data_IF_746087166533
#
_entry.id   IF_746087166533
#
_cell.length_a   1.000
_cell.length_b   1.000
_cell.length_c   1.000
_cell.angle_alpha   90.00
_cell.angle_beta   90.00
_cell.angle_gamma   90.00
#
_symmetry.space_group_name_H-M   'P 1'
#
loop_
_entity.id
_entity.type
_entity.pdbx_description
1 polymer ?
#
# COMPACT_ATOMS: atom_id res chain seq x y z
N UNK A 1 22.64 21.37 3.55
CA UNK A 1 21.34 21.35 3.45
C UNK A 1 20.91 20.57 4.96
N UNK A 2 21.38 19.63 5.88
CA UNK A 2 21.15 19.09 6.62
C UNK A 2 22.02 19.97 8.07
N UNK A 3 23.40 20.77 7.62
CA UNK A 3 23.64 21.25 8.54
C UNK A 3 23.00 22.54 8.81
N UNK A 4 22.37 23.06 7.46
CA UNK A 4 21.50 24.05 7.69
C UNK A 4 20.32 23.91 8.19
N UNK A 5 19.77 22.93 8.17
CA UNK A 5 18.60 22.58 8.94
C UNK A 5 18.82 22.69 10.45
N UNK A 6 19.47 21.73 10.99
CA UNK A 6 19.81 21.61 12.16
C UNK A 6 20.25 23.13 12.63
N UNK A 7 20.93 24.21 12.27
CA UNK A 7 20.99 25.79 12.48
C UNK A 7 19.79 26.22 12.86
N UNK A 8 18.78 25.75 11.63
CA UNK A 8 17.51 26.46 11.53
C UNK A 8 16.50 26.02 12.75
N UNK A 9 16.49 24.80 12.82
CA UNK A 9 15.52 24.20 14.36
C UNK A 9 16.18 24.92 15.00
N UNK A 10 17.23 24.96 15.85
CA UNK A 10 17.74 25.60 16.82
C UNK A 10 17.09 26.94 17.09
N UNK A 11 17.32 27.57 16.09
CA UNK A 11 16.16 28.99 16.41
C UNK A 11 14.77 28.77 16.84
N UNK A 12 14.45 28.09 16.37
CA UNK A 12 12.77 27.15 16.54
C UNK A 12 12.73 26.40 17.66
N UNK A 13 13.61 26.19 18.54
CA UNK A 13 13.37 25.50 20.15
C UNK A 13 13.28 24.28 19.30
N UNK A 14 13.04 23.36 18.34
CA UNK A 14 12.82 22.46 17.83
C UNK A 14 14.15 21.27 18.54
N UNK A 15 13.82 19.86 18.38
CA UNK A 15 14.54 19.16 18.94
C UNK A 15 14.51 17.78 18.17
N UNK A 16 15.61 17.46 17.33
CA UNK A 16 15.55 16.55 16.37
C UNK A 16 15.81 14.79 17.18
N UNK A 17 15.12 13.83 16.70
CA UNK A 17 14.82 12.25 17.14
C UNK A 17 16.02 11.71 16.73
N UNK A 18 17.41 12.16 17.09
CA UNK A 18 18.46 11.24 16.21
C UNK A 18 18.27 9.34 16.30
N UNK A 19 17.38 9.21 17.04
CA UNK A 19 16.98 8.08 16.89
C UNK A 19 15.70 7.20 15.22
N UNK A 20 15.28 8.33 15.13
CA UNK A 20 14.36 8.58 13.92
C UNK A 20 14.78 9.63 13.03
N UNK A 21 16.08 10.24 12.60
CA UNK A 21 16.60 10.36 11.53
C UNK A 21 17.41 9.92 11.21
N UNK A 22 17.70 9.08 10.22
CA UNK A 22 18.49 8.15 9.37
C UNK A 22 18.10 9.46 7.83
N UNK A 23 19.28 8.88 6.93
CA UNK A 23 19.43 9.51 5.20
C UNK A 23 19.29 8.41 4.26
N UNK A 24 18.29 8.50 3.08
CA UNK A 24 18.52 7.38 1.87
C UNK A 24 19.23 8.58 0.83
N UNK A 25 20.37 8.29 0.04
CA UNK A 25 20.48 8.78 -1.34
C UNK A 25 20.22 8.20 -2.74
N UNK A 26 20.80 8.07 -3.54
CA UNK A 26 20.31 7.91 -4.96
C UNK A 26 22.29 7.37 -5.14
N UNK A 27 22.10 6.71 -6.34
CA UNK A 27 23.53 5.80 -6.93
C UNK A 27 24.62 7.23 -7.35
N UNK A 28 23.91 8.48 -7.52
CA UNK A 28 24.55 9.49 -8.05
C UNK A 28 25.65 9.70 -7.08
N UNK A 29 25.46 9.92 -5.66
CA UNK A 29 26.26 10.81 -4.96
C UNK A 29 26.87 9.53 -4.21
N UNK A 30 27.52 9.53 -3.44
CA UNK A 30 28.89 8.97 -3.17
C UNK A 30 28.58 9.03 -1.53
N UNK A 31 28.74 7.87 -0.70
CA UNK A 31 28.23 8.01 0.47
C UNK A 31 29.45 8.50 0.90
N UNK A 32 28.65 10.07 2.51
CA UNK A 32 30.01 10.60 3.41
C UNK A 32 29.21 10.46 4.18
N UNK A 33 30.06 10.11 5.24
CA UNK A 33 29.21 10.15 6.82
C UNK A 33 29.25 11.37 7.59
N UNK A 34 28.27 11.79 7.95
CA UNK A 34 28.29 13.19 8.61
C UNK A 34 27.86 12.74 9.87
N UNK A 35 28.15 13.97 10.48
CA UNK A 35 27.62 13.63 12.56
C UNK A 35 26.85 15.10 12.45
N UNK A 36 25.96 14.75 13.17
CA UNK A 36 24.78 15.86 13.86
C UNK A 36 25.01 16.12 15.51
N UNK A 37 25.47 16.76 16.24
CA UNK A 37 25.77 16.85 17.61
C UNK A 37 26.70 16.00 17.84
N UNK A 38 27.63 15.93 17.29
CA UNK A 38 28.36 14.04 17.72
C UNK A 38 28.01 13.10 17.46
N UNK A 39 26.74 12.77 16.84
CA UNK A 39 26.56 11.39 16.68
C UNK A 39 26.41 11.41 15.38
N UNK A 40 26.50 10.10 14.76
CA UNK A 40 26.61 9.52 13.67
C UNK A 40 25.04 9.55 12.93
N UNK A 41 24.82 10.07 11.68
CA UNK A 41 23.64 9.37 10.63
C UNK A 41 23.67 8.21 10.44
N UNK A 42 22.59 7.51 10.43
CA UNK A 42 22.80 6.28 9.48
C UNK A 42 22.33 6.55 8.46
N UNK A 43 23.04 5.48 7.17
CA UNK A 43 22.30 5.55 5.83
C UNK A 43 20.93 3.85 6.43
N UNK A 44 19.93 4.77 5.16
CA UNK A 44 19.15 3.37 5.68
C UNK A 44 18.83 2.79 3.71
N UNK A 45 18.44 1.71 3.48
CA UNK A 45 17.86 1.05 1.88
C UNK A 45 16.64 1.60 1.99
N UNK A 46 15.79 1.61 2.58
CA UNK A 46 14.40 2.40 2.57
C UNK A 46 13.89 2.52 4.21
N UNK A 47 12.92 3.25 3.41
CA UNK A 47 12.37 4.19 4.97
C UNK A 47 10.78 4.60 4.31
N UNK A 48 9.77 4.26 5.28
CA UNK A 48 8.68 5.02 5.28
C UNK A 48 8.19 6.35 5.55
N UNK A 49 7.71 6.78 4.53
CA UNK A 49 7.18 8.28 4.66
C UNK A 49 5.99 8.21 4.11
N UNK A 50 5.14 9.16 5.26
CA UNK A 50 3.77 9.03 5.10
C UNK A 50 2.93 7.90 4.80
N UNK A 51 3.74 6.41 5.35
CA UNK A 51 3.03 5.44 5.12
C UNK A 51 3.18 4.67 4.04
N UNK A 52 4.20 5.22 2.94
CA UNK A 52 4.56 4.61 1.80
C UNK A 52 6.31 4.44 2.34
N UNK A 53 6.08 2.80 1.28
CA UNK A 53 7.89 2.53 1.60
C UNK A 53 8.22 2.97 0.47
N UNK A 54 9.47 3.52 0.49
CA UNK A 54 10.61 3.92 -0.70
C UNK A 54 11.90 3.22 -0.01
N UNK A 55 12.60 2.61 -1.04
CA UNK A 55 13.57 2.29 -1.21
C UNK A 55 14.67 2.92 -2.30
N UNK A 56 16.11 2.96 -1.84
CA UNK A 56 17.12 3.75 -2.97
C UNK A 56 16.95 3.13 -4.60
N UNK A 57 16.26 1.87 -5.14
CA UNK A 57 15.93 1.69 -6.00
C UNK A 57 14.71 1.94 -6.65
N UNK A 58 14.42 2.55 -5.70
CA UNK A 58 12.61 2.95 -6.36
C UNK A 58 11.57 1.81 -7.31
N UNK A 59 11.96 0.57 -6.45
CA UNK A 59 11.09 -0.42 -6.93
C UNK A 59 9.69 -0.26 -5.60
N UNK A 60 9.01 -0.58 -6.23
CA UNK A 60 7.84 -0.82 -5.83
C UNK A 60 7.02 -1.96 -5.32
N UNK A 61 7.93 -3.29 -5.41
CA UNK A 61 7.83 -4.44 -4.80
C UNK A 61 7.23 -4.65 -3.39
N UNK A 62 8.29 -3.92 -2.55
CA UNK A 62 8.20 -4.05 -0.91
C UNK A 62 7.03 -3.42 -0.44
N UNK A 63 6.73 -2.23 -1.13
CA UNK A 63 5.01 -1.57 -0.79
C UNK A 63 4.31 -2.15 -1.12
N UNK A 64 3.98 -3.13 -2.82
CA UNK A 64 3.28 -3.60 -2.86
C UNK A 64 2.82 -4.48 -1.96
N UNK A 65 4.16 -5.62 -1.29
CA UNK A 65 3.91 -6.41 -0.53
C UNK A 65 3.27 -5.46 1.34
N UNK A 66 3.74 -4.71 1.56
CA UNK A 66 3.12 -4.14 2.88
C UNK A 66 1.16 -3.87 2.55
N UNK A 67 1.41 -3.48 1.09
CA UNK A 67 -0.39 -3.43 1.18
C UNK A 67 -0.52 -3.84 0.54
N UNK A 68 -0.34 -5.58 0.20
CA UNK A 68 -1.17 -6.72 0.45
C UNK A 68 -1.66 -7.14 1.59
N UNK A 69 -0.49 -7.05 2.75
CA UNK A 69 -0.69 -7.54 3.79
C UNK A 69 -2.04 -6.61 4.47
N UNK A 70 -1.58 -5.68 4.42
CA UNK A 70 -2.66 -4.55 5.10
C UNK A 70 -4.35 -4.55 4.70
N UNK A 71 -4.15 -4.94 3.37
CA UNK A 71 -5.10 -5.17 2.44
C UNK A 71 -5.93 -6.63 3.44
N UNK A 72 -5.04 -7.40 3.58
CA UNK A 72 -5.58 -9.35 4.08
C UNK A 72 -5.79 -8.60 5.83
N UNK A 73 -5.49 -7.90 6.28
CA UNK A 73 -5.28 -7.91 7.66
C UNK A 73 -6.75 -6.72 7.83
N UNK A 74 -7.16 -5.87 7.49
CA UNK A 74 -8.66 -5.16 6.97
C UNK A 74 -9.37 -6.17 6.71
N UNK A 75 -9.45 -6.98 6.16
CA UNK A 75 -10.30 -7.99 5.92
C UNK A 75 -10.60 -9.04 6.68
N UNK A 76 -9.43 -9.64 7.29
CA UNK A 76 -9.33 -10.49 8.49
C UNK A 76 -10.27 -9.99 9.36
N UNK A 77 -10.23 -8.38 10.15
CA UNK A 77 -10.61 -7.57 11.14
C UNK A 77 -12.73 -7.82 10.92
N UNK A 78 -13.04 -7.87 9.74
CA UNK A 78 -14.10 -7.78 8.55
C UNK A 78 -14.57 -9.07 8.70
N UNK A 79 -13.95 -10.17 8.56
CA UNK A 79 -13.97 -11.62 7.70
C UNK A 79 -15.48 -12.12 8.46
N UNK A 80 -15.93 -12.11 9.67
CA UNK A 80 -16.79 -13.04 10.51
C UNK A 80 -18.36 -11.90 10.13
N UNK A 81 -17.73 -10.53 10.07
CA UNK A 81 -19.54 -10.20 9.02
C UNK A 81 -19.15 -10.07 7.99
N UNK A 82 -18.63 -10.29 6.96
CA UNK A 82 -18.65 -10.27 6.03
C UNK A 82 -19.45 -11.81 5.90
N UNK A 83 -19.06 -12.84 6.58
CA UNK A 83 -19.78 -14.49 6.43
C UNK A 83 -20.76 -14.47 7.19
N UNK A 84 -21.50 -13.60 8.02
CA UNK A 84 -22.78 -13.46 8.55
C UNK A 84 -23.41 -12.62 7.61
N UNK A 85 -22.91 -11.89 6.82
CA UNK A 85 -23.97 -10.79 5.79
C UNK A 85 -24.58 -11.22 5.02
N UNK A 86 -25.97 -11.79 4.65
CA UNK A 86 -26.35 -12.15 3.24
C UNK A 86 -26.42 -11.25 2.37
N UNK A 87 -26.57 -9.75 2.60
CA UNK A 87 -26.79 -8.38 1.71
C UNK A 87 -25.66 -8.35 1.17
N UNK A 88 -25.79 -8.16 0.15
CA UNK A 88 -24.38 -8.17 -1.32
C UNK A 88 -24.23 -6.36 -1.39
N UNK A 89 -25.11 -5.39 -0.95
CA UNK A 89 -25.12 -3.81 -0.87
C UNK A 89 -24.22 -3.66 0.31
N UNK A 90 -24.75 -4.33 1.63
CA UNK A 90 -23.99 -3.88 3.03
C UNK A 90 -22.32 -4.33 2.93
N UNK A 91 -22.37 -5.99 2.17
CA UNK A 91 -20.87 -6.45 1.81
C UNK A 91 -19.67 -5.59 1.10
N UNK A 92 -20.42 -4.79 -0.44
CA UNK A 92 -19.36 -3.99 -1.19
C UNK A 92 -19.58 -2.46 -0.34
N UNK A 93 -19.84 -1.48 0.30
CA UNK A 93 -19.53 -0.65 1.17
C UNK A 93 -18.69 -1.18 2.67
N UNK A 94 -18.94 -2.53 3.06
CA UNK A 94 -18.05 -2.94 4.10
C UNK A 94 -16.32 -2.68 3.23
N UNK A 95 -16.68 -3.41 2.40
CA UNK A 95 -15.52 -3.72 1.27
C UNK A 95 -14.69 -2.35 0.73
N UNK A 96 -15.50 -1.53 0.12
CA UNK A 96 -14.96 -0.38 -0.38
C UNK A 96 -14.32 0.15 0.54
N UNK A 97 -14.70 0.51 2.49
CA UNK A 97 -14.44 1.21 3.48
C UNK A 97 -13.22 0.34 4.01
N UNK A 98 -12.90 -1.05 3.94
CA UNK A 98 -11.45 -1.44 4.43
C UNK A 98 -10.56 -1.56 4.01
N UNK A 99 -11.43 -2.72 2.56
CA UNK A 99 -9.89 -3.09 1.76
C UNK A 99 -9.89 -2.01 0.55
N UNK A 100 -10.60 -1.12 -0.18
CA UNK A 100 -10.51 -0.28 -1.29
C UNK A 100 -9.62 0.33 -0.35
N UNK A 101 -9.72 1.23 0.62
CA UNK A 101 -9.03 2.73 1.16
C UNK A 101 -7.39 2.00 1.46
N UNK A 102 -7.37 1.00 2.26
CA UNK A 102 -5.93 0.23 2.67
C UNK A 102 -5.06 -0.34 0.71
N UNK A 103 -5.66 -0.25 0.12
CA UNK A 103 -4.94 -0.37 -1.72
C UNK A 103 -4.98 0.38 -2.09
N UNK A 104 -6.08 2.13 -1.98
CA UNK A 104 -5.81 2.96 -2.77
C UNK A 104 -4.70 3.89 -2.24
N UNK A 105 -4.86 3.65 -0.50
CA UNK A 105 -3.38 4.94 -0.24
C UNK A 105 -2.48 4.72 -1.01
N UNK A 106 -1.63 6.22 -1.28
CA UNK A 106 -0.60 6.09 -2.23
C UNK A 106 -0.49 5.84 -3.45
N UNK A 107 -1.52 4.92 -4.21
CA UNK A 107 -2.11 4.42 -5.86
C UNK A 107 -1.47 5.92 -6.49
N UNK A 108 -1.58 7.01 -5.76
CA UNK A 108 -1.55 8.37 -6.70
C UNK A 108 0.29 8.51 -7.06
N UNK A 109 0.58 8.09 -5.89
CA UNK A 109 1.87 8.19 -6.08
C UNK A 109 2.82 6.98 -6.77
N UNK A 110 2.40 6.21 -7.44
CA UNK A 110 3.12 4.60 -7.85
C UNK A 110 2.99 4.34 -9.32
N UNK A 111 4.51 4.78 -9.78
CA UNK A 111 4.74 3.91 -11.21
C UNK A 111 4.06 2.28 -11.58
N UNK A 112 2.83 2.16 -11.14
CA UNK A 112 2.62 0.75 -11.97
C UNK A 112 2.69 0.53 -13.53
N UNK A 113 3.64 -0.66 -12.97
CA UNK A 113 3.68 -1.73 -14.24
C UNK A 113 3.00 -2.76 -14.20
N UNK A 114 3.10 -3.29 -15.73
CA UNK A 114 1.78 -4.50 -15.97
C UNK A 114 2.11 -5.84 -14.78
N UNK A 115 3.15 -5.88 -14.38
CA UNK A 115 3.30 -6.83 -13.46
C UNK A 115 2.66 -6.09 -11.94
N UNK A 116 2.90 -5.40 -11.57
CA UNK A 116 2.16 -4.94 -10.53
C UNK A 116 0.83 -4.37 -10.24
N UNK A 117 0.08 -4.38 -11.85
CA UNK A 117 -1.54 -4.53 -11.85
C UNK A 117 -1.79 -5.79 -12.09
N UNK A 118 -1.28 -6.88 -12.34
CA UNK A 118 -1.62 -8.25 -12.19
C UNK A 118 -1.49 -8.47 -11.11
N UNK A 119 -0.55 -8.31 -10.05
CA UNK A 119 -0.38 -8.52 -8.48
C UNK A 119 -1.61 -8.10 -7.83
N UNK A 120 -2.33 -6.73 -7.82
CA UNK A 120 -3.08 -5.90 -7.47
C UNK A 120 -4.51 -6.64 -7.58
N UNK A 121 -4.78 -6.79 -9.01
CA UNK A 121 -5.98 -8.20 -9.43
C UNK A 121 -6.09 -8.92 -8.97
N UNK A 122 -5.14 -9.85 -8.38
CA UNK A 122 -4.99 -11.32 -7.90
C UNK A 122 -5.49 -11.59 -6.45
N UNK A 123 -5.02 -10.09 -5.73
CA UNK A 123 -5.58 -9.60 -4.59
C UNK A 123 -7.06 -9.60 -4.21
N UNK A 124 -7.30 -8.51 -5.33
CA UNK A 124 -9.01 -8.47 -5.43
C UNK A 124 -9.59 -9.67 -5.65
N UNK A 125 -9.60 -10.15 -6.82
CA UNK A 125 -10.16 -11.62 -6.47
C UNK A 125 -9.85 -12.73 -6.01
N UNK A 126 -8.76 -12.30 -4.71
CA UNK A 126 -8.84 -13.27 -3.48
C UNK A 126 -10.09 -12.82 -3.06
N UNK A 127 -10.13 -11.71 -2.67
CA UNK A 127 -11.07 -11.13 -1.54
C UNK A 127 -12.64 -10.94 -1.69
N UNK A 128 -12.52 -10.74 -3.62
CA UNK A 128 -14.27 -10.84 -4.03
C UNK A 128 -14.76 -12.24 -3.73
N UNK A 129 -13.45 -13.49 -4.33
CA UNK A 129 -14.00 -14.70 -4.29
C UNK A 129 -14.42 -14.75 -2.58
N UNK A 130 -13.62 -14.74 -1.38
CA UNK A 130 -14.30 -14.96 -0.26
C UNK A 130 -15.67 -13.95 0.12
N UNK A 131 -15.83 -12.64 0.19
CA UNK A 131 -17.14 -12.21 -0.57
C UNK A 131 -18.24 -13.04 -0.71
N UNK A 132 -18.19 -13.30 -1.68
CA UNK A 132 -19.12 -14.03 -2.67
C UNK A 132 -19.30 -15.66 -2.26
N UNK A 133 -18.41 -15.84 -1.07
CA UNK A 133 -18.24 -17.53 -0.43
C UNK A 133 -17.88 -18.32 -1.78
N UNK A 134 -17.18 -17.65 -2.30
CA UNK A 134 -16.61 -18.81 -3.79
C UNK A 134 -15.21 -19.10 -3.38
N UNK A 135 -15.47 -20.48 -3.07
CA UNK A 135 -13.56 -21.06 -3.15
C UNK A 135 -12.93 -21.15 -4.20
N UNK A 136 -11.84 -21.08 -4.71
CA UNK A 136 -10.84 -20.96 -5.56
C UNK A 136 -11.13 -22.50 -6.69
N UNK A 137 -11.10 -23.84 -5.35
CA UNK A 137 -11.72 -24.74 -6.34
C UNK A 137 -13.18 -25.08 -6.83
N UNK A 138 -14.06 -24.38 -6.17
CA UNK A 138 -15.73 -24.19 -6.56
C UNK A 138 -15.59 -23.34 -8.21
N UNK A 139 -14.97 -22.23 -7.86
CA UNK A 139 -14.23 -21.24 -9.23
C UNK A 139 -14.08 -22.29 -10.50
N UNK A 140 -13.38 -23.12 -10.29
CA UNK A 140 -12.60 -23.92 -11.36
C UNK A 140 -13.62 -24.49 -12.01
N UNK A 141 -14.16 -25.47 -10.94
CA UNK A 141 -14.76 -26.66 -11.54
C UNK A 141 -16.06 -26.13 -12.04
N UNK A 142 -16.95 -24.96 -11.52
CA UNK A 142 -18.42 -24.11 -11.93
C UNK A 142 -17.81 -23.64 -13.28
N UNK A 143 -16.47 -23.80 -13.67
CA UNK A 143 -16.47 -22.54 -14.85
C UNK A 143 -16.58 -21.04 -14.68
N UNK A 144 -16.33 -20.31 -13.43
CA UNK A 144 -16.69 -19.36 -13.17
C UNK A 144 -15.82 -18.18 -13.40
N UNK A 145 -15.88 -17.30 -14.46
CA UNK A 145 -14.95 -16.53 -15.17
C UNK A 145 -15.12 -15.33 -13.91
N UNK A 146 -13.83 -14.75 -13.53
CA UNK A 146 -13.46 -13.77 -12.93
C UNK A 146 -14.51 -12.04 -13.36
N UNK A 147 -14.91 -12.21 -15.03
CA UNK A 147 -16.11 -10.90 -14.65
C UNK A 147 -17.25 -11.50 -14.06
N UNK A 148 -17.73 -13.21 -14.09
CA UNK A 148 -18.91 -13.47 -13.80
C UNK A 148 -18.62 -13.28 -11.84
N UNK A 149 -17.61 -12.84 -11.24
CA UNK A 149 -17.23 -12.59 -10.12
C UNK A 149 -17.73 -11.28 -9.95
N UNK A 150 -17.24 -10.22 -10.77
CA UNK A 150 -17.33 -8.86 -10.89
C UNK A 150 -18.69 -8.59 -11.14
N UNK A 151 -19.68 -9.21 -11.48
CA UNK A 151 -21.40 -9.14 -12.09
C UNK A 151 -21.52 -9.20 -10.56
N UNK A 152 -21.50 -10.21 -10.13
CA UNK A 152 -22.32 -10.72 -9.14
C UNK A 152 -22.11 -9.79 -7.99
N UNK A 153 -20.48 -9.38 -7.65
CA UNK A 153 -20.03 -8.44 -6.67
C UNK A 153 -20.53 -7.21 -6.68
N UNK A 154 -20.67 -6.55 -7.68
CA UNK A 154 -20.61 -4.88 -8.14
C UNK A 154 -19.41 -4.40 -7.64
N UNK A 155 -18.34 -5.10 -7.27
CA UNK A 155 -17.23 -4.38 -6.67
C UNK A 155 -16.21 -3.34 -7.59
N UNK A 156 -16.34 -2.11 -7.51
CA UNK A 156 -14.78 -1.21 -8.62
C UNK A 156 -13.88 -1.28 -8.39
N UNK A 157 -13.37 -1.69 -9.53
CA UNK A 157 -11.77 -2.08 -9.62
C UNK A 157 -10.97 -0.92 -9.44
N UNK A 158 -10.01 -1.64 -8.07
CA UNK A 158 -8.94 -0.66 -8.11
C UNK A 158 -7.90 0.02 -8.53
N UNK A 159 -7.54 -0.91 -9.54
CA UNK A 159 -6.72 -0.54 -10.76
C UNK A 159 -7.43 0.53 -11.65
N UNK A 160 -8.61 0.42 -12.47
CA UNK A 160 -9.69 1.51 -12.56
C UNK A 160 -9.78 2.62 -11.29
N UNK A 161 -10.15 2.34 -10.53
CA UNK A 161 -10.26 3.71 -9.75
C UNK A 161 -9.03 4.24 -9.63
N UNK A 162 -7.91 3.90 -9.13
CA UNK A 162 -6.78 4.51 -9.87
C UNK A 162 -6.01 5.05 -10.49
N UNK A 163 -6.00 4.75 -11.77
CA UNK A 163 -5.98 5.21 -12.84
C UNK A 163 -6.98 6.42 -13.37
N UNK A 164 -8.53 6.72 -12.82
CA UNK A 164 -9.53 7.41 -12.78
C UNK A 164 -8.75 8.65 -11.84
N UNK A 165 -8.04 8.70 -10.72
CA UNK A 165 -7.45 9.44 -10.51
C UNK A 165 -6.31 9.92 -10.58
N UNK A 166 -5.33 9.17 -11.05
CA UNK A 166 -3.82 9.50 -11.59
C UNK A 166 -3.82 10.73 -12.79
N UNK A 167 -5.31 10.92 -13.56
CA UNK A 167 -5.54 11.79 -14.29
C UNK A 167 -5.84 13.03 -14.22
N UNK A 168 -4.96 13.93 -13.48
CA UNK A 168 -5.04 15.58 -12.87
C UNK A 168 -3.94 16.19 -12.90
#
# INVERSE_FOLDING_TARGET
MLADFDKARRYTGLRLNLKKTMFMHNGLVSFVPFTINGTNIFECSSYVYLGRKINVMNDLAPELSRRKRAVWEAFKSIEDIVNRTKNTRLLVHLFESAVLFALAYALETWSLRKQDERSLSVIERAVERTMLGVSRFTQVRDGIRSSDLRQRSKIEDAVLYAKQWMIR
#
